data_IF_035187181431
#
_entry.id   IF_035187181431
#
_cell.length_a   1.000
_cell.length_b   1.000
_cell.length_c   1.000
_cell.angle_alpha   90.00
_cell.angle_beta   90.00
_cell.angle_gamma   90.00
#
_symmetry.space_group_name_H-M   'P 1'
#
loop_
_entity.id
_entity.type
_entity.pdbx_description
1 polymer ?
#
# COMPACT_ATOMS: atom_id res chain seq x y z
N UNK A 1 2.67 -1.99 12.63
CA UNK A 1 2.09 -3.09 10.97
C UNK A 1 1.76 -2.69 10.26
N UNK A 2 2.30 -2.86 8.77
CA UNK A 2 1.30 -2.44 7.83
C UNK A 2 0.80 -3.58 6.89
N UNK A 3 -0.09 -3.75 6.35
CA UNK A 3 -0.32 -4.65 4.91
C UNK A 3 -0.54 -3.76 3.66
N UNK A 4 -0.61 -4.95 2.64
CA UNK A 4 -0.84 -4.62 1.49
C UNK A 4 -2.48 -4.75 0.89
N UNK A 5 -3.05 -3.42 0.44
CA UNK A 5 -4.26 -3.21 0.67
C UNK A 5 -5.09 -3.60 -0.54
N UNK A 6 -4.28 -3.99 -2.13
CA UNK A 6 -5.04 -4.30 -2.98
C UNK A 6 -4.50 -5.54 -3.54
N UNK A 7 -4.56 -5.52 -4.82
CA UNK A 7 -4.03 -6.64 -5.42
C UNK A 7 -3.60 -8.02 -5.29
N UNK A 8 -2.59 -9.04 -6.17
CA UNK A 8 -3.05 -10.46 -5.63
C UNK A 8 -2.12 -10.54 -4.39
N UNK A 9 -1.66 -9.76 -3.54
CA UNK A 9 -1.10 -10.06 -2.97
C UNK A 9 -1.53 -9.43 -0.80
N UNK A 10 -3.07 -9.01 -1.42
CA UNK A 10 -3.76 -8.36 -0.40
C UNK A 10 -4.07 -9.18 1.03
N UNK A 11 -3.50 -8.33 1.98
CA UNK A 11 -3.92 -9.26 3.31
C UNK A 11 -2.18 -9.48 3.63
N UNK A 12 -1.36 -9.48 3.01
CA UNK A 12 -0.18 -9.94 2.98
C UNK A 12 0.38 -8.86 4.18
N UNK A 13 1.21 -9.52 5.30
CA UNK A 13 1.50 -8.11 6.73
C UNK A 13 2.94 -8.01 6.01
N UNK A 14 3.43 -7.00 6.37
CA UNK A 14 4.59 -6.50 6.03
C UNK A 14 5.18 -6.16 7.39
N UNK A 15 6.48 -6.19 7.95
CA UNK A 15 6.84 -5.83 9.26
C UNK A 15 7.22 -4.07 9.12
N UNK A 16 6.93 -3.60 9.83
CA UNK A 16 7.15 -2.34 10.05
C UNK A 16 8.12 -1.87 11.00
N UNK A 17 8.48 -0.40 11.15
CA UNK A 17 9.72 -0.21 12.02
C UNK A 17 8.96 -0.21 13.00
N UNK A 18 9.62 -0.10 14.58
CA UNK A 18 9.28 -0.11 15.57
C UNK A 18 9.63 1.25 16.34
N UNK A 19 8.42 1.58 17.03
CA UNK A 19 8.09 2.66 17.74
C UNK A 19 6.85 3.59 17.25
N UNK A 20 7.19 4.97 17.29
CA UNK A 20 6.34 6.00 16.84
C UNK A 20 6.85 7.13 16.53
N UNK A 21 8.35 7.14 16.10
CA UNK A 21 9.24 8.22 15.38
C UNK A 21 8.54 7.94 14.04
N UNK A 22 8.25 7.19 13.22
CA UNK A 22 8.11 7.21 11.91
C UNK A 22 6.71 7.89 11.65
N UNK A 23 5.68 8.83 10.50
CA UNK A 23 5.21 9.04 10.67
C UNK A 23 4.71 8.28 9.32
N UNK A 24 3.69 7.19 10.09
CA UNK A 24 2.43 6.46 9.67
C UNK A 24 1.80 6.48 7.96
N UNK A 25 1.53 6.18 7.28
CA UNK A 25 1.18 5.95 5.80
C UNK A 25 -0.62 4.99 5.88
N UNK A 26 -1.73 6.24 5.77
CA UNK A 26 -2.83 5.38 5.95
C UNK A 26 -2.99 4.47 4.75
N UNK A 27 -4.07 3.25 4.78
CA UNK A 27 -4.49 2.45 3.97
C UNK A 27 -5.15 3.54 2.70
N UNK A 28 -5.64 4.46 3.01
CA UNK A 28 -6.17 5.28 1.88
C UNK A 28 -5.29 6.01 1.19
N UNK A 29 -4.38 6.70 1.53
CA UNK A 29 -3.29 6.79 0.79
C UNK A 29 -2.58 6.26 0.20
N UNK A 30 -2.25 5.00 0.41
CA UNK A 30 -1.90 4.07 0.16
C UNK A 30 -2.46 3.88 -1.61
N UNK A 31 -3.73 3.66 -1.21
CA UNK A 31 -4.57 3.29 -2.23
C UNK A 31 -4.87 4.01 -3.14
N UNK A 32 -5.41 5.78 -2.93
CA UNK A 32 -4.97 6.85 -3.57
C UNK A 32 -3.86 7.10 -4.86
N UNK A 33 -2.56 6.81 -4.00
CA UNK A 33 -0.92 6.41 -4.96
C UNK A 33 -1.39 5.56 -5.94
N UNK A 34 -2.11 4.45 -5.68
CA UNK A 34 -1.83 3.22 -6.52
C UNK A 34 -3.34 3.45 -7.94
N UNK A 35 -4.33 3.82 -7.13
CA UNK A 35 -5.31 4.56 -8.06
C UNK A 35 -5.07 5.33 -8.99
N UNK A 36 -4.04 6.83 -8.67
CA UNK A 36 -3.63 7.17 -9.60
C UNK A 36 -2.65 7.44 -10.74
N UNK A 37 -1.61 6.52 -10.28
CA UNK A 37 -0.54 5.34 -10.93
C UNK A 37 -1.01 4.69 -11.84
N UNK A 38 -2.40 3.76 -11.12
CA UNK A 38 -3.45 3.34 -12.83
C UNK A 38 -4.07 3.62 -13.52
N UNK A 39 -3.86 5.27 -13.56
CA UNK A 39 -4.15 5.78 -15.15
C UNK A 39 -3.70 6.16 -15.79
N UNK A 40 -2.21 6.24 -15.65
CA UNK A 40 -1.08 6.13 -16.13
C UNK A 40 -0.27 4.86 -16.61
N UNK A 41 -0.24 4.12 -16.00
CA UNK A 41 0.55 2.57 -16.21
C UNK A 41 -0.59 1.33 -15.88
N UNK A 42 -0.10 0.23 -16.74
CA UNK A 42 -0.64 -1.01 -16.34
C UNK A 42 -0.26 -1.67 -15.37
N UNK A 43 -0.87 -1.68 -14.14
CA UNK A 43 -0.40 -2.02 -12.93
C UNK A 43 -1.20 -3.73 -12.88
N UNK A 44 -0.89 -4.67 -13.80
CA UNK A 44 -1.20 -6.01 -13.71
C UNK A 44 -0.95 -6.40 -12.23
N UNK A 45 -2.13 -7.04 -11.01
CA UNK A 45 -1.49 -7.73 -10.11
C UNK A 45 -1.14 -7.17 -9.09
N UNK A 46 -1.03 -5.50 -8.79
CA UNK A 46 -1.17 -4.67 -8.18
C UNK A 46 -2.38 -3.33 -7.91
N UNK A 47 -3.00 -3.68 -8.36
CA UNK A 47 -4.38 -3.00 -8.14
C UNK A 47 -5.57 -4.14 -7.30
#
# INVERSE_FOLDING_TARGET
>A
MVRVVAGELRGRRIESPEGKTTRPTTDMAREAIFNSLGSHYDLNGAR
#
